data_IF_941948894075
#
_entry.id   IF_941948894075
#
_cell.length_a   1.000
_cell.length_b   1.000
_cell.length_c   1.000
_cell.angle_alpha   90.00
_cell.angle_beta   90.00
_cell.angle_gamma   90.00
#
_symmetry.space_group_name_H-M   'P 1'
#
loop_
_entity.id
_entity.type
_entity.pdbx_description
1 polymer ?
#
# COMPACT_ATOMS: atom_id res chain seq x y z
N UNK A 1 6.67 32.01 -35.91
CA UNK A 1 6.42 30.90 -35.92
C UNK A 1 5.65 30.29 -34.32
N UNK A 2 4.49 30.14 -34.66
CA UNK A 2 3.82 29.65 -33.30
C UNK A 2 3.96 28.82 -32.85
N UNK A 3 5.08 28.18 -31.81
CA UNK A 3 4.97 26.90 -31.32
C UNK A 3 3.27 26.77 -30.76
N UNK A 4 2.73 25.86 -31.40
CA UNK A 4 1.62 25.22 -30.77
C UNK A 4 2.12 24.16 -29.26
N UNK A 5 1.73 24.77 -28.63
CA UNK A 5 1.88 23.88 -27.45
C UNK A 5 0.58 23.19 -27.27
N UNK A 6 1.01 21.44 -27.78
CA UNK A 6 -0.38 20.78 -27.62
C UNK A 6 -0.29 20.78 -26.34
N UNK A 7 -1.77 21.12 -25.81
CA UNK A 7 -2.00 20.62 -24.26
C UNK A 7 -2.07 19.13 -23.69
N UNK A 8 -1.16 19.11 -23.16
CA UNK A 8 -0.62 17.83 -22.99
C UNK A 8 -1.91 16.87 -21.98
N UNK A 9 -2.54 15.65 -22.77
CA UNK A 9 -3.92 15.25 -22.03
C UNK A 9 -3.27 14.50 -20.82
N UNK A 10 -3.90 15.16 -19.84
CA UNK A 10 -3.51 14.47 -18.21
C UNK A 10 -4.49 13.22 -17.69
N UNK A 11 -3.97 12.00 -17.67
CA UNK A 11 -4.95 11.24 -18.00
C UNK A 11 -4.80 10.57 -15.89
N UNK A 12 -5.95 9.73 -15.65
CA UNK A 12 -5.90 9.63 -14.22
C UNK A 12 -6.78 8.05 -13.74
N UNK A 13 -5.93 7.50 -12.93
CA UNK A 13 -6.57 6.28 -12.11
C UNK A 13 -6.42 6.55 -10.61
N UNK A 14 -7.69 6.10 -10.22
CA UNK A 14 -8.11 6.02 -8.84
C UNK A 14 -8.71 4.88 -8.46
N UNK A 15 -8.17 4.01 -7.45
CA UNK A 15 -8.58 2.88 -6.93
C UNK A 15 -9.37 3.18 -5.31
N UNK A 16 -10.81 2.94 -5.29
CA UNK A 16 -11.68 2.80 -4.95
C UNK A 16 -11.33 2.60 -3.64
N UNK A 17 -10.46 3.17 -2.47
CA UNK A 17 -9.61 2.43 -1.63
C UNK A 17 -9.54 3.86 -0.65
N UNK A 18 -10.47 3.74 0.44
CA UNK A 18 -10.97 4.95 1.46
C UNK A 18 -9.81 4.52 2.18
N UNK A 19 -9.13 5.83 2.91
CA UNK A 19 -8.36 5.91 4.35
C UNK A 19 -8.79 4.79 5.09
N UNK A 20 -7.78 4.35 5.61
CA UNK A 20 -8.34 3.38 7.20
C UNK A 20 -7.18 3.86 8.13
N UNK A 21 -7.66 3.77 9.43
CA UNK A 21 -6.75 4.10 10.83
C UNK A 21 -5.92 3.28 11.24
N UNK A 22 -4.79 3.53 11.47
CA UNK A 22 -3.83 2.37 12.12
C UNK A 22 -3.89 2.51 13.36
N UNK A 23 -3.51 1.01 14.23
CA UNK A 23 -3.65 1.79 15.50
C UNK A 23 -2.33 1.62 16.11
N UNK A 24 -2.14 2.52 17.27
CA UNK A 24 -0.65 3.38 17.83
C UNK A 24 -0.17 2.67 18.82
N UNK A 25 -0.51 1.82 19.19
CA UNK A 25 0.37 0.96 20.05
C UNK A 25 1.13 -0.11 19.55
N UNK A 26 1.88 -1.01 20.32
CA UNK A 26 2.65 -2.19 19.49
C UNK A 26 3.95 -1.74 18.24
N UNK A 27 4.26 -0.68 18.24
CA UNK A 27 5.27 0.23 17.80
C UNK A 27 4.13 0.72 16.53
N UNK A 28 3.02 0.56 16.14
CA UNK A 28 2.27 1.30 14.96
C UNK A 28 1.46 -0.52 14.30
N UNK A 29 0.71 -0.19 13.54
CA UNK A 29 0.33 -1.11 13.07
C UNK A 29 -0.07 -0.79 11.09
N UNK A 30 1.08 0.45 10.66
CA UNK A 30 1.19 0.45 9.23
C UNK A 30 1.17 -0.29 8.14
N UNK A 31 2.17 -0.97 8.58
CA UNK A 31 1.92 -2.25 7.42
C UNK A 31 0.51 -3.00 7.50
N UNK A 32 -0.19 -3.28 8.38
CA UNK A 32 -1.46 -4.09 8.47
C UNK A 32 -2.62 -3.38 8.50
N UNK A 33 -2.34 -1.99 8.55
CA UNK A 33 -3.93 -1.43 7.81
C UNK A 33 -3.59 -1.16 6.36
N UNK A 34 -2.33 -1.58 5.79
CA UNK A 34 -2.32 -1.25 4.72
C UNK A 34 -2.89 -2.43 3.87
N UNK A 35 -2.84 -3.88 4.49
CA UNK A 35 -3.13 -5.00 3.87
C UNK A 35 -4.41 -5.51 4.19
N UNK A 36 -4.76 -4.83 5.23
CA UNK A 36 -6.66 -4.98 5.40
C UNK A 36 -6.83 -3.98 4.56
N UNK A 37 -6.77 -2.56 3.86
CA UNK A 37 -7.26 -1.86 3.41
C UNK A 37 -7.20 -2.21 1.54
N UNK A 38 -5.62 -3.01 1.45
CA UNK A 38 -6.07 -3.56 -0.11
C UNK A 38 -6.50 -5.11 -0.10
N UNK A 39 -6.86 -5.90 1.32
CA UNK A 39 -7.69 -6.98 1.46
C UNK A 39 -9.13 -6.55 1.09
N UNK A 40 -9.84 -5.59 1.31
CA UNK A 40 -11.13 -5.14 1.91
C UNK A 40 -11.01 -4.52 -0.36
N UNK A 41 -10.69 -3.51 -0.65
CA UNK A 41 -10.33 -3.21 -2.24
C UNK A 41 -10.47 -4.90 -2.80
N UNK A 42 -10.26 -6.29 -2.63
CA UNK A 42 -9.63 -7.33 -3.32
C UNK A 42 -10.75 -8.18 -2.46
N UNK A 43 -11.96 -7.68 -1.78
CA UNK A 43 -13.01 -8.67 -1.45
C UNK A 43 -12.91 -9.28 0.05
N UNK A 44 -11.95 -9.32 0.52
CA UNK A 44 -11.46 -9.70 1.99
C UNK A 44 -11.48 -8.85 2.94
N UNK A 45 -12.31 -9.34 3.95
CA UNK A 45 -12.03 -8.55 5.84
C UNK A 45 -10.99 -9.25 6.27
N UNK A 46 -9.68 -8.35 6.49
CA UNK A 46 -8.55 -8.99 7.31
C UNK A 46 -8.13 -8.12 8.84
N UNK A 47 -8.57 -8.33 9.60
CA UNK A 47 -8.57 -7.63 10.81
C UNK A 47 -6.78 -6.97 11.34
N UNK A 48 -6.63 -5.79 11.50
CA UNK A 48 -5.25 -5.49 11.87
C UNK A 48 -4.32 -6.59 12.75
N UNK A 49 -5.05 -7.29 13.73
CA UNK A 49 -4.73 -8.16 14.48
C UNK A 49 -4.27 -9.26 13.98
N UNK A 50 -4.88 -10.01 12.88
CA UNK A 50 -4.79 -10.90 12.36
C UNK A 50 -3.34 -11.06 11.36
N UNK A 51 -3.24 -9.85 10.59
CA UNK A 51 -2.45 -9.42 9.76
C UNK A 51 -1.07 -9.27 10.80
N UNK A 52 -1.12 -8.87 12.20
CA UNK A 52 -0.09 -9.65 13.04
C UNK A 52 0.22 -10.33 13.78
N UNK A 53 -0.74 -11.50 13.60
CA UNK A 53 -0.67 -12.28 14.42
C UNK A 53 0.16 -13.57 13.44
N UNK A 54 -0.34 -13.70 11.78
CA UNK A 54 0.15 -14.36 10.79
C UNK A 54 1.78 -13.98 10.66
N UNK A 55 2.22 -12.26 10.75
CA UNK A 55 3.55 -11.68 10.55
C UNK A 55 4.50 -12.19 11.58
N UNK A 56 3.60 -13.00 12.92
CA UNK A 56 4.72 -13.51 14.19
C UNK A 56 5.63 -12.23 14.71
N UNK A 57 5.26 -10.91 14.81
CA UNK A 57 6.38 -9.72 14.83
C UNK A 57 5.50 -8.43 14.80
N UNK A 58 6.06 -7.71 15.72
CA UNK A 58 5.77 -6.41 15.76
C UNK A 58 5.55 -5.71 15.04
N UNK A 59 6.04 -5.89 14.17
CA UNK A 59 5.93 -5.35 12.47
C UNK A 59 6.52 -5.43 11.35
N UNK A 60 5.16 -4.92 10.65
CA UNK A 60 5.07 -5.72 9.15
C UNK A 60 6.58 -5.02 7.72
N UNK A 61 7.66 -4.53 8.57
CA UNK A 61 8.25 -3.76 8.20
C UNK A 61 9.46 -4.66 7.07
N UNK A 62 9.71 -4.84 5.86
CA UNK A 62 10.70 -5.27 4.95
C UNK A 62 12.43 -4.58 5.82
N UNK A 63 12.94 -5.30 5.73
CA UNK A 63 14.61 -4.71 5.92
C UNK A 63 15.43 -4.61 4.54
N UNK A 64 15.37 -3.73 4.25
CA UNK A 64 16.13 -3.30 2.94
C UNK A 64 17.56 -3.05 3.44
N UNK A 65 18.22 -2.85 4.34
CA UNK A 65 19.58 -2.56 4.36
C UNK A 65 20.00 -2.93 5.85
N UNK A 66 21.20 -3.44 5.89
CA UNK A 66 21.94 -4.31 7.15
C UNK A 66 21.49 -2.77 8.45
N UNK A 67 21.69 -2.00 8.10
CA UNK A 67 21.46 -0.83 9.03
C UNK A 67 19.48 -0.71 9.68
N UNK A 68 18.77 -1.30 8.28
CA UNK A 68 17.80 -1.48 8.77
C UNK A 68 17.41 -2.83 10.28
N UNK A 69 18.11 -4.00 9.91
CA UNK A 69 18.51 -5.23 10.21
C UNK A 69 19.17 -4.59 12.00
N UNK A 70 19.79 -3.77 11.69
CA UNK A 70 20.43 -3.61 13.23
C UNK A 70 19.88 -2.08 13.88
N UNK A 71 18.05 -1.95 13.37
CA UNK A 71 17.37 -1.05 13.96
C UNK A 71 16.05 -1.96 14.74
N UNK A 72 16.99 -3.27 14.88
CA UNK A 72 16.23 -4.47 15.81
C UNK A 72 16.78 -3.49 17.26
N UNK A 73 15.55 -2.69 17.67
CA UNK A 73 15.83 -1.86 18.39
C UNK A 73 16.27 -2.23 20.01
N UNK A 74 17.66 -1.87 20.63
CA UNK A 74 17.95 -2.26 21.66
C UNK A 74 16.87 -2.65 23.38
N UNK A 75 15.55 -2.02 23.28
CA UNK A 75 14.59 -2.41 23.93
C UNK A 75 13.93 -3.44 24.16
N UNK A 76 14.27 -4.61 23.39
CA UNK A 76 13.66 -5.73 22.81
C UNK A 76 12.61 -6.34 22.71
N UNK A 77 11.70 -5.21 21.48
CA UNK A 77 10.30 -4.78 20.98
C UNK A 77 11.00 -5.97 19.94
N UNK A 78 9.58 -7.34 19.58
CA UNK A 78 9.73 -8.25 19.11
C UNK A 78 9.99 -7.83 17.99
N UNK A 79 10.94 -8.80 16.90
CA UNK A 79 11.59 -8.95 15.44
C UNK A 79 10.32 -9.05 14.29
N UNK A 80 10.41 -7.83 13.38
CA UNK A 80 9.24 -7.84 12.41
C UNK A 80 9.37 -9.22 11.65
N UNK A 81 8.43 -9.31 11.20
CA UNK A 81 8.38 -10.48 10.20
C UNK A 81 8.33 -9.98 8.31
N UNK A 82 8.80 -10.53 7.46
CA UNK A 82 8.99 -10.58 6.03
C UNK A 82 7.36 -10.43 5.68
N UNK A 83 7.35 -9.11 4.93
CA UNK A 83 5.77 -8.71 4.88
C UNK A 83 5.76 -9.93 3.40
N UNK A 84 6.62 -10.32 2.66
CA UNK A 84 5.70 -11.32 1.40
C UNK A 84 5.62 -12.29 2.20
N UNK A 85 6.21 -12.89 3.13
CA UNK A 85 5.81 -13.85 3.96
C UNK A 85 4.31 -14.23 4.62
N UNK A 86 3.83 -12.76 5.25
CA UNK A 86 2.55 -12.86 5.66
C UNK A 86 1.90 -12.55 4.67
N UNK A 87 1.87 -11.70 2.96
CA UNK A 87 0.85 -11.95 2.45
C UNK A 87 0.73 -13.43 1.79
N UNK A 88 1.48 -14.01 1.41
CA UNK A 88 1.88 -15.16 1.11
C UNK A 88 0.86 -16.65 2.25
N UNK A 89 0.89 -16.08 3.36
CA UNK A 89 0.14 -16.81 4.15
C UNK A 89 -1.14 -16.19 3.96
N UNK A 90 -1.70 -15.19 4.31
CA UNK A 90 -3.11 -14.69 3.96
C UNK A 90 -3.22 -15.05 2.98
N UNK A 91 -2.78 -15.66 1.58
CA UNK A 91 -3.38 -16.00 0.10
C UNK A 91 -3.38 -14.65 -0.49
N UNK A 92 -2.45 -13.20 -0.33
CA UNK A 92 -2.61 -12.52 -1.55
C UNK A 92 -1.60 -12.91 -2.85
N UNK A 93 -1.91 -12.33 -3.59
CA UNK A 93 -1.29 -12.33 -4.79
C UNK A 93 -0.55 -11.09 -4.85
N UNK A 94 0.74 -10.66 -5.32
CA UNK A 94 1.73 -9.66 -5.23
C UNK A 94 2.74 -9.68 -6.17
N UNK A 95 3.40 -8.44 -6.40
CA UNK A 95 3.94 -8.29 -7.38
C UNK A 95 5.12 -7.41 -6.27
N UNK A 96 6.34 -7.26 -5.89
CA UNK A 96 7.31 -6.90 -5.76
C UNK A 96 8.38 -6.43 -6.30
N UNK A 97 8.89 -5.25 -5.87
CA UNK A 97 9.77 -4.21 -6.05
C UNK A 97 11.14 -4.79 -6.61
N UNK A 98 12.06 -5.85 -7.15
CA UNK A 98 13.31 -5.97 -7.00
C UNK A 98 14.31 -4.98 -6.91
N UNK A 99 14.51 -4.76 -5.46
CA UNK A 99 15.29 -3.66 -4.70
C UNK A 99 16.68 -3.85 -5.07
N UNK A 100 16.80 -5.20 -5.15
CA UNK A 100 18.67 -6.28 -4.89
C UNK A 100 18.90 -5.82 -6.48
N UNK A 101 18.17 -6.26 -7.75
CA UNK A 101 18.80 -5.72 -8.92
C UNK A 101 18.61 -4.75 -9.66
N UNK A 102 17.67 -3.40 -9.44
CA UNK A 102 17.36 -2.62 -10.15
C UNK A 102 18.49 -1.68 -9.90
N UNK A 103 18.83 -1.05 -11.43
CA UNK A 103 19.82 -0.03 -11.63
C UNK A 103 19.90 1.37 -10.87
N UNK A 104 21.01 1.89 -10.47
CA UNK A 104 20.99 3.02 -9.67
C UNK A 104 21.27 4.25 -10.68
N UNK A 105 20.25 5.69 -9.87
CA UNK A 105 18.95 5.37 -9.45
C UNK A 105 17.91 5.00 -9.01
N UNK A 106 17.44 4.16 -8.31
CA UNK A 106 16.12 3.39 -8.41
C UNK A 106 15.14 3.90 -8.47
N UNK A 107 14.92 5.27 -8.24
CA UNK A 107 13.70 6.09 -7.84
C UNK A 107 12.86 6.10 -9.63
N UNK A 108 13.40 6.14 -10.57
CA UNK A 108 13.00 6.60 -12.36
C UNK A 108 12.26 5.04 -12.33
N UNK A 109 12.85 4.42 -12.25
CA UNK A 109 12.47 2.85 -12.91
C UNK A 109 11.17 2.37 -11.97
N UNK A 110 12.01 2.76 -10.47
CA UNK A 110 10.22 2.40 -9.55
C UNK A 110 9.44 3.32 -9.29
N UNK A 111 9.64 4.77 -9.78
CA UNK A 111 8.10 5.73 -10.18
C UNK A 111 6.98 4.83 -11.26
N UNK A 112 7.78 4.36 -12.54
CA UNK A 112 7.52 3.63 -13.74
C UNK A 112 6.77 2.43 -13.16
N UNK A 113 7.46 1.53 -12.33
CA UNK A 113 6.60 0.68 -11.86
C UNK A 113 5.66 0.87 -11.14
N UNK A 114 5.54 1.97 -9.92
CA UNK A 114 4.36 2.53 -9.72
C UNK A 114 3.32 2.69 -10.47
N UNK A 115 3.18 3.54 -11.30
CA UNK A 115 2.73 4.30 -12.65
C UNK A 115 1.77 2.65 -13.39
N UNK A 116 2.99 1.95 -13.91
CA UNK A 116 2.34 0.34 -14.26
C UNK A 116 1.44 -0.46 -13.67
N UNK A 117 1.72 -0.75 -12.48
CA UNK A 117 0.97 -1.25 -11.41
C UNK A 117 -0.67 -0.34 -11.12
N UNK A 118 -0.50 0.84 -10.78
CA UNK A 118 -1.66 1.06 -11.11
C UNK A 118 -2.64 1.18 -12.02
N UNK A 119 -1.58 1.24 -13.34
CA UNK A 119 -2.75 0.98 -14.87
C UNK A 119 -3.55 -0.13 -14.73
N UNK A 120 -2.72 -1.00 -14.05
CA UNK A 120 -3.65 -2.68 -13.95
C UNK A 120 -4.72 -2.76 -12.84
N UNK A 121 -4.80 -1.83 -12.16
CA UNK A 121 -5.87 -1.73 -10.99
C UNK A 121 -5.49 -1.86 -9.45
N UNK A 122 -3.96 -2.31 -9.33
CA UNK A 122 -2.91 -3.07 -8.17
C UNK A 122 -2.59 -1.52 -7.23
N UNK A 123 -2.96 -1.46 -6.53
CA UNK A 123 -2.77 -0.69 -5.06
C UNK A 123 -1.41 -1.23 -4.76
N UNK A 124 -0.73 0.09 -4.13
CA UNK A 124 0.89 -0.09 -4.12
C UNK A 124 1.10 -0.09 -2.22
N UNK A 125 1.72 -0.85 -1.79
CA UNK A 125 2.48 -1.00 -0.68
C UNK A 125 4.07 -0.17 -0.88
N UNK A 126 4.13 0.88 -0.13
CA UNK A 126 5.47 1.69 -0.44
C UNK A 126 5.64 1.87 1.21
N UNK A 127 7.25 2.12 1.65
CA UNK A 127 8.09 2.55 2.73
C UNK A 127 8.77 3.05 2.37
N UNK A 128 8.25 4.98 3.24
CA UNK A 128 9.05 5.43 3.22
C UNK A 128 10.42 5.86 4.39
N UNK A 129 11.06 7.21 4.46
CA UNK A 129 12.44 7.40 5.29
C UNK A 129 12.15 8.30 5.95
N UNK A 130 11.75 8.58 7.47
CA UNK A 130 11.43 9.74 7.86
C UNK A 130 12.12 10.49 8.27
N UNK A 131 13.71 9.83 9.01
CA UNK A 131 14.50 10.25 8.94
C UNK A 131 16.11 9.42 9.23
N UNK A 132 17.03 9.48 9.93
CA UNK A 132 18.41 7.89 9.60
C UNK A 132 18.11 7.09 11.16
N UNK A 133 17.06 7.78 11.81
CA UNK A 133 17.01 7.12 13.00
C UNK A 133 15.53 6.19 13.43
N UNK A 134 14.45 6.51 12.38
CA UNK A 134 13.22 6.17 12.36
C UNK A 134 12.62 5.10 11.38
N UNK A 135 12.75 3.52 11.98
CA UNK A 135 12.55 3.12 10.99
C UNK A 135 11.12 3.48 10.42
N UNK A 136 11.35 3.36 8.70
CA UNK A 136 10.17 3.83 7.76
C UNK A 136 8.63 3.94 8.07
N UNK A 137 7.74 4.26 7.65
CA UNK A 137 6.26 4.60 7.64
C UNK A 137 5.89 3.46 6.28
N UNK A 138 5.00 2.69 6.42
CA UNK A 138 4.16 1.94 5.53
C UNK A 138 2.98 2.72 5.19
N UNK A 139 2.83 3.24 3.86
CA UNK A 139 1.91 3.60 2.87
C UNK A 139 1.16 3.33 1.99
N UNK A 140 -0.47 3.24 1.43
CA UNK A 140 -1.01 2.65 0.11
C UNK A 140 -0.53 3.89 -0.36
N UNK A 141 -0.54 4.00 -1.86
CA UNK A 141 -0.41 4.22 -3.00
C UNK A 141 -1.56 3.79 -3.50
N UNK A 142 -2.66 4.68 -3.88
CA UNK A 142 -4.27 4.20 -4.65
C UNK A 142 -4.74 4.99 -5.53
N UNK A 143 -3.39 5.85 -6.27
CA UNK A 143 -3.85 6.47 -7.67
C UNK A 143 -2.64 7.71 -8.29
N UNK A 144 -3.02 7.74 -9.50
CA UNK A 144 -1.72 8.25 -9.84
C UNK A 144 -2.41 9.66 -11.37
N UNK A 145 -2.30 10.82 -11.21
CA UNK A 145 -2.21 11.50 -12.90
C UNK A 145 -1.12 11.11 -13.61
N UNK A 146 -0.92 11.39 -14.80
CA UNK A 146 -0.09 10.80 -15.67
C UNK A 146 -0.31 11.49 -17.06
N UNK A 147 0.80 11.67 -17.78
CA UNK A 147 0.94 12.41 -18.84
C UNK A 147 0.81 11.22 -20.05
N UNK A 148 1.86 10.10 -19.96
CA UNK A 148 2.41 9.29 -20.36
C UNK A 148 2.51 7.60 -19.71
N UNK A 149 1.84 6.91 -20.64
CA UNK A 149 1.60 5.27 -19.31
C UNK A 149 2.91 4.52 -19.71
N UNK A 150 4.06 4.92 -20.66
CA UNK A 150 5.15 4.23 -20.81
C UNK A 150 6.45 4.52 -20.35
N UNK A 151 6.57 5.90 -19.95
CA UNK A 151 7.51 6.83 -19.55
C UNK A 151 7.30 6.98 -18.46
N UNK A 152 8.79 7.28 -17.25
CA UNK A 152 8.22 7.81 -16.23
C UNK A 152 8.40 9.57 -16.21
N UNK A 153 7.74 10.39 -15.64
CA UNK A 153 7.51 11.73 -15.60
C UNK A 153 7.37 12.07 -14.19
N UNK A 154 8.60 12.69 -13.48
CA UNK A 154 8.80 13.23 -12.44
C UNK A 154 7.42 14.17 -11.62
N UNK A 155 7.00 15.03 -12.68
CA UNK A 155 5.67 15.52 -12.62
C UNK A 155 4.14 14.54 -12.35
N UNK A 156 4.34 13.36 -12.70
CA UNK A 156 3.38 12.58 -12.45
C UNK A 156 2.97 12.48 -10.95
N UNK A 157 1.84 12.53 -10.72
CA UNK A 157 1.41 12.87 -9.40
C UNK A 157 0.17 11.99 -8.68
N UNK A 158 1.02 11.63 -7.29
CA UNK A 158 0.60 10.25 -6.84
C UNK A 158 -0.60 10.46 -5.31
N UNK A 159 -1.55 9.51 -5.70
CA UNK A 159 -2.49 9.55 -4.28
C UNK A 159 -2.18 8.53 -3.56
N UNK A 160 -2.17 9.12 -2.52
CA UNK A 160 -2.16 8.33 -0.83
C UNK A 160 -2.02 8.95 0.45
N UNK A 161 -2.33 7.96 1.23
CA UNK A 161 -2.51 8.51 2.87
C UNK A 161 -2.11 7.75 3.97
N UNK A 162 -2.00 8.56 5.18
CA UNK A 162 -1.19 8.36 6.30
C UNK A 162 -1.30 7.52 7.16
N UNK A 163 -2.31 6.39 7.02
CA UNK A 163 -3.28 6.14 8.12
C UNK A 163 -3.27 6.77 9.30
N UNK A 164 -3.39 7.79 9.76
CA UNK A 164 -3.73 8.84 10.85
C UNK A 164 -4.60 10.03 10.94
N UNK A 165 -5.05 9.76 9.24
CA UNK A 165 -6.45 10.84 9.44
C UNK A 165 -6.85 10.37 7.76
N UNK A 166 -7.96 10.77 7.21
CA UNK A 166 -8.55 10.80 6.17
C UNK A 166 -8.37 11.15 5.23
N UNK A 167 -7.13 11.98 5.21
CA UNK A 167 -6.89 12.95 3.99
C UNK A 167 -6.14 12.00 3.37
N UNK A 168 -6.77 11.83 1.78
CA UNK A 168 -5.50 11.88 0.54
C UNK A 168 -4.43 13.06 0.10
N UNK A 169 -3.34 12.58 0.96
CA UNK A 169 -2.53 13.13 0.18
C UNK A 169 -2.20 13.06 -1.46
N UNK A 170 -1.62 14.06 -1.92
CA UNK A 170 -1.36 14.22 -3.91
C UNK A 170 0.16 15.31 -3.45
N UNK A 171 0.88 14.52 -4.30
CA UNK A 171 2.03 14.74 -4.54
C UNK A 171 2.96 14.06 -5.64
N UNK A 172 3.67 15.24 -6.43
CA UNK A 172 4.32 14.78 -7.47
C UNK A 172 5.52 13.65 -7.61
N UNK A 173 5.92 12.66 -7.90
CA UNK A 173 6.44 11.65 -8.19
C UNK A 173 8.19 12.18 -7.99
N UNK A 174 8.38 13.13 -8.17
CA UNK A 174 10.15 13.83 -7.89
C UNK A 174 9.89 14.97 -6.54
N UNK A 175 8.18 14.64 -5.68
CA UNK A 175 8.12 15.08 -4.10
C UNK A 175 8.62 13.48 -3.39
N UNK A 176 7.58 12.60 -3.84
CA UNK A 176 7.77 11.46 -2.82
C UNK A 176 8.65 10.99 -3.27
N UNK A 177 9.94 10.77 -4.33
CA UNK A 177 11.17 10.16 -3.94
C UNK A 177 12.45 11.64 -3.79
N UNK A 178 12.92 11.50 -3.11
CA UNK A 178 14.11 12.51 -2.64
C UNK A 178 15.10 11.93 -1.40
N UNK A 179 15.47 12.99 -1.74
CA UNK A 179 16.82 12.32 -0.57
C UNK A 179 16.31 12.77 1.00
N UNK A 180 16.01 12.40 2.17
CA UNK A 180 15.50 12.81 3.20
C UNK A 180 16.30 13.42 3.97
N UNK A 181 17.74 13.70 3.33
CA UNK A 181 18.72 14.57 4.10
C UNK A 181 18.88 15.64 3.27
N UNK A 182 18.12 16.52 2.22
CA UNK A 182 18.49 16.96 1.20
C UNK A 182 16.91 17.93 1.18
N UNK A 183 16.16 17.54 1.86
CA UNK A 183 14.78 18.18 2.40
C UNK A 183 14.41 18.87 3.61
N UNK A 184 14.06 19.70 4.11
CA UNK A 184 13.35 20.34 5.09
C UNK A 184 11.87 20.42 4.63
N UNK A 185 12.06 19.62 3.00
CA UNK A 185 10.06 19.43 2.98
C UNK A 185 9.30 18.20 3.58
N UNK A 186 8.36 18.69 5.07
CA UNK A 186 7.56 17.79 4.89
C UNK A 186 6.17 17.04 4.35
N UNK A 187 7.14 16.14 3.23
CA UNK A 187 6.06 15.06 3.74
C UNK A 187 5.77 14.60 4.74
N UNK A 188 4.68 14.76 5.04
CA UNK A 188 4.66 14.21 6.88
C UNK A 188 4.49 13.41 7.47
N UNK A 189 5.20 11.96 6.54
CA UNK A 189 5.28 10.89 7.08
C UNK A 189 6.44 10.58 5.90
N UNK A 190 7.47 11.41 5.64
CA UNK A 190 8.91 11.39 4.83
C UNK A 190 8.94 10.77 3.63
N UNK A 191 10.05 10.25 2.73
CA UNK A 191 10.33 10.35 1.37
C UNK A 191 10.38 9.04 0.97
N UNK A 192 10.23 8.66 -0.15
CA UNK A 192 11.05 7.33 -1.03
C UNK A 192 12.44 7.50 -1.08
N UNK A 193 13.32 6.81 -0.76
CA UNK A 193 14.65 7.20 -1.25
C UNK A 193 15.07 7.11 -2.56
N UNK A 194 16.30 7.38 -3.15
CA UNK A 194 16.39 7.51 -4.43
C UNK A 194 17.01 6.55 -4.72
N UNK A 195 17.96 5.74 -4.25
CA UNK A 195 18.79 4.61 -4.12
C UNK A 195 18.23 3.30 -4.04
N UNK A 196 17.20 2.99 -2.65
CA UNK A 196 17.01 1.91 -2.03
C UNK A 196 15.39 2.26 -2.14
N UNK A 197 14.34 1.97 -3.34
CA UNK A 197 13.11 1.96 -2.93
C UNK A 197 12.44 0.38 -2.79
N UNK A 198 11.68 0.53 -1.63
CA UNK A 198 11.00 -0.85 -1.42
C UNK A 198 9.39 -0.57 -1.53
N UNK A 199 8.97 -1.25 -2.25
CA UNK A 199 7.26 -1.09 -2.73
C UNK A 199 6.73 -3.04 -2.94
N UNK A 200 5.64 -2.86 -2.88
CA UNK A 200 4.40 -4.57 -3.12
C UNK A 200 3.53 -3.34 -3.23
N UNK A 201 2.97 -3.89 -4.89
CA UNK A 201 1.32 -4.11 -5.33
C UNK A 201 1.00 -5.09 -5.35
N UNK A 202 -0.50 -5.23 -4.62
CA UNK A 202 -1.41 -6.26 -4.11
C UNK A 202 -2.37 -6.55 -5.75
N UNK A 203 -1.89 -7.84 -5.75
CA UNK A 203 -2.87 -7.74 -7.56
C UNK A 203 -4.41 -8.00 -7.21
N UNK A 204 -4.12 -9.46 -6.25
CA UNK A 204 -5.47 -10.36 -5.30
C UNK A 204 -5.55 -10.84 -4.69
N UNK A 205 -6.47 -11.74 -4.23
CA UNK A 205 -6.60 -12.72 -3.61
C UNK A 205 -6.25 -13.82 -4.18
N UNK A 206 -5.60 -15.31 -3.93
CA UNK A 206 -4.66 -15.95 -4.32
C UNK A 206 -6.20 -17.05 -4.79
N UNK A 207 -5.97 -17.44 -6.00
CA UNK A 207 -6.99 -17.77 -7.04
C UNK A 207 -6.79 -18.76 -7.83
N UNK A 208 -6.13 -19.92 -8.02
CA UNK A 208 -4.85 -20.93 -8.48
C UNK A 208 -5.90 -21.40 -9.58
N UNK A 209 -7.35 -21.58 -9.91
CA UNK A 209 -8.02 -22.03 -10.44
C UNK A 209 -8.69 -20.99 -11.50
N UNK A 210 -8.34 -19.86 -11.38
CA UNK A 210 -9.00 -18.34 -11.76
C UNK A 210 -10.56 -18.70 -11.95
N UNK A 211 -11.13 -18.75 -11.23
CA UNK A 211 -12.77 -19.12 -10.94
C UNK A 211 -13.37 -18.26 -10.57
N UNK A 212 -12.54 -17.65 -9.30
CA UNK A 212 -13.33 -15.99 -8.65
C UNK A 212 -13.14 -14.87 -9.65
N UNK A 213 -14.40 -14.43 -9.29
CA UNK A 213 -14.79 -13.08 -10.11
C UNK A 213 -13.95 -11.72 -9.08
N UNK A 214 -13.39 -10.30 -9.93
CA UNK A 214 -12.84 -9.33 -9.00
C UNK A 214 -14.51 -9.28 -7.91
N UNK A 215 -14.22 -9.21 -7.09
CA UNK A 215 -15.18 -8.54 -5.75
C UNK A 215 -14.23 -7.41 -4.64
N UNK A 216 -14.71 -6.31 -4.75
CA UNK A 216 -14.67 -5.11 -3.12
C UNK A 216 -15.47 -5.02 -2.36
N UNK A 217 -15.28 -4.70 -1.02
CA UNK A 217 -15.55 -5.00 0.00
C UNK A 217 -15.28 -3.18 0.44
N UNK A 218 -16.24 -2.25 0.06
CA UNK A 218 -16.78 -1.25 0.95
C UNK A 218 -17.23 -1.15 2.51
N UNK A 219 -16.30 -0.66 3.23
CA UNK A 219 -16.71 -0.29 4.59
C UNK A 219 -17.05 1.12 5.37
N UNK A 220 -17.71 1.30 5.72
CA UNK A 220 -18.22 2.62 6.15
C UNK A 220 -17.76 3.19 7.05
N UNK A 221 -17.23 2.43 7.87
CA UNK A 221 -16.20 3.14 9.12
C UNK A 221 -15.30 3.50 8.87
N UNK A 222 -14.19 3.99 9.59
CA UNK A 222 -12.93 4.31 9.19
C UNK A 222 -11.92 3.62 9.62
N UNK A 223 -11.92 2.93 10.87
CA UNK A 223 -11.30 2.37 12.06
C UNK A 223 -12.29 0.90 12.18
N UNK A 224 -11.06 -0.11 12.89
CA UNK A 224 -11.74 -1.46 13.10
C UNK A 224 -11.70 -1.55 15.19
N UNK A 225 -12.39 -1.73 15.53
CA UNK A 225 -12.39 -2.11 17.33
C UNK A 225 -10.90 -2.74 17.23
N UNK A 226 -9.98 -1.38 18.64
CA UNK A 226 -9.03 -2.51 18.68
C UNK A 226 -8.96 -3.61 19.77
N UNK A 227 -9.19 -4.26 19.22
CA UNK A 227 -9.08 -5.85 19.81
C UNK A 227 -7.47 -5.86 20.78
N UNK A 228 -6.96 -6.01 20.43
CA UNK A 228 -5.49 -5.50 21.78
C UNK A 228 -5.32 -4.68 22.65
N UNK A 229 -6.28 -3.39 22.67
CA UNK A 229 -6.94 -2.80 23.82
C UNK A 229 -8.08 -2.97 24.28
N UNK A 230 -8.59 -3.85 23.98
CA UNK A 230 -9.77 -4.88 24.89
C UNK A 230 -10.74 -4.04 24.37
N UNK A 231 -10.68 -3.63 22.71
CA UNK A 231 -12.03 -2.56 22.93
C UNK A 231 -13.03 -3.60 22.21
N UNK A 232 -14.75 -3.81 22.13
CA UNK A 232 -15.92 -4.40 22.14
C UNK A 232 -15.93 -4.58 20.88
N UNK A 233 -16.44 -6.19 20.42
CA UNK A 233 -16.98 -5.95 18.66
C UNK A 233 -17.77 -4.94 18.34
N UNK A 234 -17.99 -4.41 17.29
CA UNK A 234 -18.95 -3.49 16.75
C UNK A 234 -19.38 -4.06 15.54
N UNK A 235 -20.85 -3.67 15.36
CA UNK A 235 -21.20 -4.45 13.70
C UNK A 235 -20.49 -3.06 12.62
N UNK A 236 -20.24 -3.67 11.76
CA UNK A 236 -20.11 -2.58 10.96
C UNK A 236 -20.31 -2.91 9.45
N UNK A 237 -20.81 -1.61 8.66
CA UNK A 237 -21.58 -1.77 7.33
C UNK A 237 -20.92 -1.91 6.01
N UNK A 238 -20.63 -2.52 5.34
CA UNK A 238 -20.54 -3.29 4.13
C UNK A 238 -20.76 -2.87 2.92
N UNK A 239 -20.02 -2.35 1.66
CA UNK A 239 -21.15 -2.76 0.62
C UNK A 239 -20.18 -3.84 0.12
N UNK A 240 -20.65 -4.88 -0.69
CA UNK A 240 -20.19 -6.25 -2.00
C UNK A 240 -20.17 -5.40 -3.30
N UNK A 241 -19.03 -5.23 -3.98
CA UNK A 241 -19.18 -4.95 -5.10
C UNK A 241 -18.72 -5.73 -5.89
N UNK A 242 -19.59 -6.65 -7.21
CA UNK A 242 -18.82 -7.86 -8.05
C UNK A 242 -18.85 -7.14 -9.37
N UNK A 243 -17.91 -7.64 -9.65
CA UNK A 243 -17.83 -6.99 -11.49
C UNK A 243 -17.23 -8.34 -12.16
N UNK A 244 -17.74 -8.18 -14.11
CA UNK A 244 -17.46 -8.85 -14.66
C UNK A 244 -18.61 -9.91 -14.98
N UNK A 245 -19.83 -9.75 -14.20
CA UNK A 245 -20.75 -10.90 -14.12
C UNK A 245 -21.75 -10.83 -15.46
N UNK A 246 -21.40 -11.61 -16.12
CA UNK A 246 -22.63 -12.27 -17.47
C UNK A 246 -24.03 -12.32 -17.03
N UNK A 247 -25.35 -11.79 -17.58
CA UNK A 247 -25.96 -12.05 -17.43
C UNK A 247 -26.67 -13.03 -18.05
N UNK A 248 -28.04 -14.07 -16.95
CA UNK A 248 -28.53 -15.10 -17.03
C UNK A 248 -27.21 -16.18 -16.32
N UNK A 249 -26.65 -15.82 -15.74
CA UNK A 249 -25.22 -17.10 -14.88
C UNK A 249 -25.73 -16.28 -13.37
N UNK A 250 -25.41 -17.76 -13.26
CA UNK A 250 -25.59 -17.60 -11.17
C UNK A 250 -24.48 -17.83 -10.94
N UNK A 251 -24.41 -17.20 -9.43
CA UNK A 251 -23.05 -16.58 -8.96
C UNK A 251 -23.30 -17.10 -7.27
N UNK A 252 -22.34 -17.58 -6.31
CA UNK A 252 -22.19 -17.72 -4.96
C UNK A 252 -21.29 -16.49 -4.83
N UNK A 253 -21.93 -16.07 -3.90
CA UNK A 253 -21.32 -14.96 -3.16
C UNK A 253 -21.28 -15.84 -1.61
N UNK A 254 -19.32 -16.43 -1.44
CA UNK A 254 -18.93 -16.71 -0.36
C UNK A 254 -18.63 -15.32 0.93
N UNK A 255 -19.29 -15.89 2.23
CA UNK A 255 -18.69 -14.77 3.25
C UNK A 255 -18.14 -16.10 4.19
N UNK A 256 -16.58 -15.93 4.61
CA UNK A 256 -15.96 -16.72 5.63
C UNK A 256 -16.40 -15.90 6.91
N UNK A 257 -17.00 -17.13 8.16
CA UNK A 257 -16.97 -16.16 9.24
C UNK A 257 -15.44 -17.26 10.50
N UNK A 258 -15.03 -16.56 10.63
CA UNK A 258 -13.89 -16.83 11.37
C UNK A 258 -14.83 -17.49 13.18
#
# INVERSE_FOLDING_TARGET
MSRSDSEQTISSVRLDIPPRKQWTHGHGYCGETVVQAFGLYNGAWISQQIVRDVNKGEYLIHHVTPEDDQQRRPSGGGGGGDPLTTLTTLKFSYIAWDYQNACQPQFPAYGLWIKRCLLQGFPIMFRTKLDQFFGGHIMPITGIDYSNENTFDEQDTVYYYSLFNREILKQPLSILGSDPAARRVYCSWGCVPLDVCWGIAITGLLDENKVCLPVRLTVAEWDEPCVADGEEARDMIGQVTVQKLTTGKQYILLRYSS
#
